data_IF_155069638134
#
_entry.id   IF_155069638134
#
_cell.length_a   1.000
_cell.length_b   1.000
_cell.length_c   1.000
_cell.angle_alpha   90.00
_cell.angle_beta   90.00
_cell.angle_gamma   90.00
#
_symmetry.space_group_name_H-M   'P 1'
#
loop_
_entity.id
_entity.type
_entity.pdbx_description
1 polymer ?
#
# COMPACT_ATOMS: atom_id res chain seq x y z
N UNK A 1 3.84 29.02 15.93
CA UNK A 1 3.82 28.25 14.95
C UNK A 1 2.32 27.84 14.69
N UNK A 2 2.56 27.61 12.90
CA UNK A 2 1.31 27.75 11.80
C UNK A 2 0.31 26.98 12.66
N UNK A 3 -1.07 27.29 12.55
CA UNK A 3 -2.21 26.43 12.90
C UNK A 3 -2.02 24.56 12.26
N UNK A 4 -1.74 25.07 10.64
CA UNK A 4 -2.17 23.52 9.89
C UNK A 4 -0.45 22.37 10.07
N UNK A 5 1.00 23.83 10.48
CA UNK A 5 1.62 22.71 11.11
C UNK A 5 1.24 22.18 12.47
N UNK A 6 0.58 22.56 12.94
CA UNK A 6 0.18 21.75 14.32
C UNK A 6 -0.51 20.82 14.51
N UNK A 7 -1.84 21.30 13.55
CA UNK A 7 -2.77 20.16 12.99
C UNK A 7 -1.76 19.12 12.15
N UNK A 8 -0.84 18.80 11.22
CA UNK A 8 -0.06 17.84 10.90
C UNK A 8 0.36 17.39 11.38
N UNK A 9 1.08 18.03 12.60
CA UNK A 9 2.16 17.55 13.51
C UNK A 9 1.49 16.24 14.91
N UNK A 10 0.13 17.19 14.74
CA UNK A 10 -0.57 16.00 15.69
C UNK A 10 -1.24 14.70 15.15
N UNK A 11 -1.43 15.20 13.80
CA UNK A 11 -2.03 13.85 12.95
C UNK A 11 -0.87 12.96 12.89
N UNK A 12 0.41 13.73 12.82
CA UNK A 12 1.73 12.71 12.47
C UNK A 12 1.90 11.82 13.62
N UNK A 13 1.48 12.31 14.99
CA UNK A 13 2.07 11.47 16.32
C UNK A 13 0.77 10.91 16.22
N UNK A 14 -0.52 10.92 15.86
CA UNK A 14 -1.60 10.30 16.32
C UNK A 14 -1.85 8.95 15.33
N UNK A 15 -1.75 9.14 14.05
CA UNK A 15 -1.34 7.99 13.60
C UNK A 15 -0.26 7.39 13.64
N UNK A 16 1.13 7.49 14.00
CA UNK A 16 2.03 6.71 14.44
C UNK A 16 2.02 6.23 15.87
N UNK A 17 0.82 6.12 16.94
CA UNK A 17 0.47 5.72 18.11
C UNK A 17 -1.03 4.43 17.82
N UNK A 18 -1.55 5.01 16.27
CA UNK A 18 -2.41 4.11 15.73
C UNK A 18 -2.06 3.02 15.16
N UNK A 19 -0.96 3.17 14.32
CA UNK A 19 -0.11 2.58 13.83
C UNK A 19 0.34 1.46 14.32
N UNK A 20 1.05 1.67 15.65
CA UNK A 20 1.69 0.90 17.08
C UNK A 20 0.46 -0.07 17.31
N UNK A 21 -0.44 0.52 17.81
CA UNK A 21 -1.70 -0.14 18.56
C UNK A 21 -2.29 -0.97 17.60
N UNK A 22 -2.41 -1.00 16.23
CA UNK A 22 -2.77 -1.86 15.08
C UNK A 22 -1.79 -2.92 14.94
N UNK A 23 -0.53 -3.12 14.87
CA UNK A 23 0.22 -3.32 14.06
C UNK A 23 0.77 -4.82 15.51
N UNK A 24 0.40 -4.39 16.46
CA UNK A 24 0.69 -4.94 17.81
C UNK A 24 -0.11 -5.98 18.13
N UNK A 25 -1.32 -6.30 17.46
CA UNK A 25 -2.14 -6.92 17.92
C UNK A 25 -2.07 -8.10 16.01
N UNK A 26 -1.28 -7.45 15.44
CA UNK A 26 -1.49 -8.60 14.24
C UNK A 26 -0.57 -10.34 14.55
N UNK A 27 -1.56 -11.39 14.50
CA UNK A 27 -0.90 -12.73 14.53
C UNK A 27 0.81 -13.07 13.65
N UNK A 28 1.25 -14.08 14.56
CA UNK A 28 2.54 -14.05 13.42
C UNK A 28 2.59 -14.90 12.43
N UNK A 29 1.78 -15.49 11.73
CA UNK A 29 0.73 -16.02 10.70
C UNK A 29 1.05 -14.85 9.47
N UNK A 30 0.66 -13.79 10.28
CA UNK A 30 0.19 -12.53 9.01
C UNK A 30 1.45 -11.78 8.64
N UNK A 31 2.21 -11.72 9.78
CA UNK A 31 3.93 -10.79 9.43
C UNK A 31 4.27 -10.84 7.79
N UNK A 32 4.23 -11.92 7.23
CA UNK A 32 4.72 -11.77 5.64
C UNK A 32 3.42 -10.92 4.91
N UNK A 33 2.36 -11.41 5.19
CA UNK A 33 0.94 -10.85 4.16
C UNK A 33 0.74 -9.47 4.50
N UNK A 34 1.45 -9.34 5.62
CA UNK A 34 0.82 -7.25 6.57
C UNK A 34 2.35 -6.72 6.10
N UNK A 35 3.67 -7.38 5.68
CA UNK A 35 5.01 -6.47 5.01
C UNK A 35 4.29 -6.30 3.93
N UNK A 36 4.12 -7.48 2.93
CA UNK A 36 3.86 -7.17 1.20
C UNK A 36 2.31 -6.58 1.47
N UNK A 37 1.59 -6.33 2.22
CA UNK A 37 0.73 -5.26 2.27
C UNK A 37 0.94 -3.45 2.53
N UNK A 38 1.86 -3.17 3.48
CA UNK A 38 2.26 -1.95 4.23
C UNK A 38 2.84 -1.66 2.98
N UNK A 39 3.94 -2.72 2.12
CA UNK A 39 4.48 -2.20 0.62
C UNK A 39 2.81 -1.93 -0.30
N UNK A 40 2.13 -2.40 -0.07
CA UNK A 40 1.21 -1.46 -1.12
C UNK A 40 0.81 -0.15 -0.77
N UNK A 41 0.63 -0.28 0.32
CA UNK A 41 -0.18 1.15 0.95
C UNK A 41 0.50 2.50 0.58
N UNK A 42 2.29 2.23 1.30
CA UNK A 42 3.26 3.17 0.92
C UNK A 42 3.00 3.94 -0.45
N UNK A 43 2.41 2.84 -1.74
CA UNK A 43 2.43 3.30 -2.65
C UNK A 43 1.74 4.59 -2.77
N UNK A 44 0.79 5.29 -1.72
CA UNK A 44 0.37 6.43 -1.77
C UNK A 44 1.24 7.36 -2.56
N UNK A 45 2.46 7.56 -2.19
CA UNK A 45 3.46 8.31 -3.10
C UNK A 45 3.05 8.40 -5.30
N UNK A 46 2.58 7.66 -5.45
CA UNK A 46 1.28 7.93 -6.50
C UNK A 46 0.26 8.84 -6.71
N UNK A 47 -0.31 8.93 -5.91
CA UNK A 47 -1.22 10.22 -5.86
C UNK A 47 -0.55 11.68 -5.63
N UNK A 48 0.83 11.51 -4.74
CA UNK A 48 1.72 12.63 -5.19
C UNK A 48 2.49 13.01 -6.07
N UNK A 49 2.84 11.82 -6.77
CA UNK A 49 3.29 12.24 -8.34
C UNK A 49 2.40 13.18 -9.20
N UNK A 50 0.80 12.62 -9.42
CA UNK A 50 -0.50 12.95 -10.22
C UNK A 50 -0.93 14.20 -9.59
N UNK A 51 -0.70 14.52 -8.28
CA UNK A 51 -1.13 16.13 -7.84
C UNK A 51 0.02 16.85 -7.89
N UNK A 52 1.27 16.48 -8.05
CA UNK A 52 1.89 17.37 -8.39
C UNK A 52 2.11 17.74 -10.31
N UNK A 53 1.99 16.96 -10.84
CA UNK A 53 1.83 16.83 -12.42
C UNK A 53 0.26 17.53 -12.58
N UNK A 54 -1.01 17.47 -11.92
CA UNK A 54 -1.56 18.31 -11.85
C UNK A 54 -1.49 19.72 -11.24
N UNK A 55 -0.80 20.23 -10.93
CA UNK A 55 -0.09 21.61 -10.73
C UNK A 55 0.85 22.18 -11.27
N UNK A 56 1.69 20.98 -12.11
CA UNK A 56 2.68 21.79 -12.64
C UNK A 56 2.23 23.12 -13.76
N UNK A 57 3.03 24.11 -13.43
CA UNK A 57 2.85 25.29 -14.51
C UNK A 57 4.21 25.24 -15.09
N UNK A 58 3.39 24.63 -16.47
CA UNK A 58 5.07 25.27 -17.51
C UNK A 58 6.13 24.26 -17.00
N UNK A 59 5.79 23.09 -16.95
CA UNK A 59 7.34 22.00 -16.50
C UNK A 59 8.16 22.04 -17.59
N UNK A 60 9.59 21.77 -17.12
CA UNK A 60 11.01 21.49 -17.81
C UNK A 60 10.29 20.45 -18.14
N UNK A 61 11.51 19.78 -19.68
CA UNK A 61 11.78 18.43 -20.09
C UNK A 61 11.91 17.43 -18.53
N UNK A 62 12.90 18.06 -18.24
CA UNK A 62 13.38 17.47 -16.92
C UNK A 62 12.18 17.05 -16.33
N UNK A 63 11.69 17.89 -15.27
CA UNK A 63 10.48 17.69 -14.49
C UNK A 63 9.34 17.22 -15.16
N UNK A 64 9.01 16.51 -16.37
CA UNK A 64 8.04 15.75 -17.36
C UNK A 64 8.76 14.38 -16.97
N UNK A 65 9.99 14.48 -17.39
CA UNK A 65 10.27 12.98 -17.70
C UNK A 65 10.41 12.25 -16.22
N UNK A 66 10.70 13.28 -14.89
CA UNK A 66 10.86 13.04 -13.40
C UNK A 66 9.40 12.16 -13.05
N UNK A 67 8.46 13.16 -13.37
CA UNK A 67 6.86 12.92 -13.16
C UNK A 67 6.36 11.61 -13.21
N UNK A 68 6.79 11.56 -14.63
CA UNK A 68 6.50 10.12 -15.42
C UNK A 68 7.14 8.89 -14.98
N UNK A 69 8.52 8.88 -14.58
CA UNK A 69 9.24 7.77 -13.95
C UNK A 69 8.37 7.77 -12.51
N UNK A 70 8.31 8.86 -11.95
CA UNK A 70 7.72 8.71 -10.57
C UNK A 70 6.30 7.79 -10.56
N UNK A 71 5.73 8.52 -11.31
CA UNK A 71 4.15 7.98 -11.10
C UNK A 71 3.82 6.61 -12.04
N UNK A 72 5.30 6.10 -12.83
CA UNK A 72 5.39 4.64 -12.98
C UNK A 72 5.22 3.88 -12.56
N UNK A 73 6.49 3.73 -11.15
CA UNK A 73 6.74 3.90 -9.99
C UNK A 73 6.06 3.62 -9.32
N UNK A 74 5.03 4.61 -9.24
CA UNK A 74 4.15 4.25 -7.54
C UNK A 74 2.88 3.31 -8.39
N UNK A 75 2.97 3.61 -9.56
CA UNK A 75 1.73 2.63 -10.65
C UNK A 75 1.96 1.05 -10.28
N UNK A 76 3.79 0.84 -10.49
CA UNK A 76 4.32 -0.78 -10.22
C UNK A 76 3.91 -0.72 -8.82
N UNK A 77 4.56 0.12 -8.04
CA UNK A 77 4.32 -0.48 -6.44
C UNK A 77 3.12 -0.91 -5.88
N UNK A 78 1.94 0.24 -6.26
CA UNK A 78 0.53 0.38 -5.86
C UNK A 78 0.26 -1.50 -6.40
N UNK A 79 0.27 -2.21 -7.58
CA UNK A 79 -0.58 -2.76 -8.05
C UNK A 79 0.49 -4.29 -8.00
N UNK A 80 1.81 -3.90 -8.07
CA UNK A 80 2.92 -5.06 -7.77
C UNK A 80 2.15 -5.65 -6.45
N UNK A 81 2.04 -4.54 -4.99
CA UNK A 81 1.72 -4.80 -3.89
C UNK A 81 0.40 -5.50 -3.67
N UNK A 82 -0.68 -4.72 -4.52
CA UNK A 82 -1.77 -5.70 -4.08
C UNK A 82 -1.76 -6.92 -4.37
N UNK A 83 -1.46 -7.14 -5.91
CA UNK A 83 -1.26 -8.54 -6.40
C UNK A 83 -0.64 -9.52 -5.27
N UNK A 84 0.60 -9.17 -4.64
CA UNK A 84 1.44 -10.46 -3.99
C UNK A 84 0.28 -10.08 -3.06
N UNK A 85 0.24 -9.31 -2.02
CA UNK A 85 -0.65 -9.27 -1.19
C UNK A 85 -1.58 -10.59 -0.65
N UNK A 86 -2.66 -10.25 -1.93
CA UNK A 86 -4.23 -10.78 -2.39
C UNK A 86 -3.65 -12.28 -2.38
N UNK A 87 -2.44 -12.73 -3.18
CA UNK A 87 -2.41 -14.20 -3.16
C UNK A 87 -1.41 -14.95 -2.13
N UNK A 88 -0.83 -13.67 -1.12
CA UNK A 88 -0.66 -14.14 0.14
C UNK A 88 -1.50 -14.46 1.12
N UNK A 89 -2.52 -13.80 1.03
CA UNK A 89 -4.02 -13.76 2.23
C UNK A 89 -4.39 -15.52 1.10
N UNK A 90 -4.58 -15.15 -0.36
CA UNK A 90 -5.24 -16.08 -0.53
C UNK A 90 -4.86 -17.85 -0.51
N UNK A 91 -3.47 -17.63 0.06
CA UNK A 91 -3.12 -18.87 0.90
C UNK A 91 -4.04 -19.80 2.29
N UNK A 92 -4.62 -18.58 2.89
CA UNK A 92 -5.26 -18.80 4.52
C UNK A 92 -7.04 -19.26 3.77
N UNK A 93 -7.44 -19.31 2.87
CA UNK A 93 -8.56 -19.63 1.91
C UNK A 93 -8.31 -21.54 2.28
N UNK A 94 -9.10 -21.92 2.86
CA UNK A 94 -9.08 -23.78 2.98
C UNK A 94 -9.37 -23.85 1.99
N UNK A 95 -8.87 -25.02 0.97
CA UNK A 95 -8.86 -25.88 -0.01
C UNK A 95 -10.11 -26.47 -0.23
N UNK A 96 -11.41 -26.22 -0.91
CA UNK A 96 -11.99 -27.33 -1.12
C UNK A 96 -12.02 -28.93 -0.91
N UNK A 97 -12.46 -29.42 0.27
CA UNK A 97 -12.29 -30.96 0.59
C UNK A 97 -12.54 -31.56 -0.37
N UNK A 98 -11.04 -32.74 -0.85
CA UNK A 98 -11.40 -33.72 -2.03
C UNK A 98 -11.76 -34.57 -1.26
N UNK A 99 -12.47 -35.09 -0.25
CA UNK A 99 -12.74 -35.90 -0.23
C UNK A 99 -15.12 -36.84 -0.60
N UNK A 100 -14.95 -35.31 -1.80
CA UNK A 100 -15.99 -35.63 -2.28
C UNK A 100 -16.23 -36.14 -3.77
N UNK A 101 -14.62 -36.50 -4.15
CA UNK A 101 -14.98 -36.83 -5.32
C UNK A 101 -14.75 -39.05 -5.36
N UNK A 102 -14.40 -39.45 -4.27
CA UNK A 102 -13.85 -41.14 -4.80
C UNK A 102 -15.46 -41.87 -3.86
N UNK A 103 -16.21 -41.03 -3.73
CA UNK A 103 -17.50 -41.79 -3.26
C UNK A 103 -18.63 -42.13 -4.88
N UNK A 104 -17.83 -42.11 -5.91
CA UNK A 104 -18.84 -41.67 -7.64
C UNK A 104 -18.03 -42.80 -8.48
N UNK A 105 -17.08 -43.87 -7.94
CA UNK A 105 -16.34 -44.79 -8.89
C UNK A 105 -16.53 -45.55 -8.42
#
# INVERSE_FOLDING_TARGET
>A
MDSTLLANLAILVLAGFVGFAVISKVPNTLHTPLMSGTNAIHGIVLLGGIIVLGRAEDPSVLDQVILVIAIAFGMINVVGGFLVTDRMLGMFKSRPDATTRDEKK
#
